data_IF_856695579562
#
_entry.id   IF_856695579562
#
_cell.length_a   1.000
_cell.length_b   1.000
_cell.length_c   1.000
_cell.angle_alpha   90.00
_cell.angle_beta   90.00
_cell.angle_gamma   90.00
#
_symmetry.space_group_name_H-M   'P 1'
#
loop_
_entity.id
_entity.type
_entity.pdbx_description
1 polymer ?
#
# COMPACT_ATOMS: atom_id res chain seq x y z
N UNK A 1 -21.69 0.83 -8.34
CA UNK A 1 -20.64 0.48 -7.59
C UNK A 1 -20.08 2.16 -7.47
N UNK A 2 -20.34 2.98 -6.48
CA UNK A 2 -19.84 4.38 -6.75
C UNK A 2 -18.68 4.54 -6.74
N UNK A 3 -18.12 5.16 -7.62
CA UNK A 3 -16.46 5.91 -7.99
C UNK A 3 -16.46 7.25 -7.95
N UNK A 4 -16.33 8.08 -6.90
CA UNK A 4 -15.88 9.60 -6.50
C UNK A 4 -16.43 10.15 -5.50
N UNK A 5 -16.45 9.12 -4.42
CA UNK A 5 -16.43 10.64 -3.20
C UNK A 5 -15.62 10.98 -2.52
N UNK A 6 -14.52 11.75 -2.37
CA UNK A 6 -13.23 12.29 -1.99
C UNK A 6 -13.74 12.39 -0.15
N UNK A 7 -12.72 11.71 0.51
CA UNK A 7 -13.06 11.47 1.62
C UNK A 7 -12.65 13.35 1.78
N UNK A 8 -13.65 14.02 3.06
CA UNK A 8 -12.50 15.53 4.05
C UNK A 8 -11.69 14.90 4.65
N UNK A 9 -11.53 16.25 4.61
CA UNK A 9 -10.13 17.01 5.35
C UNK A 9 -9.38 16.19 6.40
N UNK A 10 -10.33 15.17 7.33
CA UNK A 10 -10.51 14.63 8.76
C UNK A 10 -9.70 13.52 8.64
N UNK A 11 -9.74 12.52 7.15
CA UNK A 11 -10.03 11.39 7.41
C UNK A 11 -9.12 10.31 6.25
N UNK A 12 -8.05 10.81 5.92
CA UNK A 12 -7.13 9.85 5.71
C UNK A 12 -6.15 9.24 6.67
N UNK A 13 -5.88 9.87 8.08
CA UNK A 13 -4.95 9.36 8.68
C UNK A 13 -5.97 7.77 9.34
N UNK A 14 -5.31 6.73 9.70
CA UNK A 14 -5.86 5.66 10.02
C UNK A 14 -6.48 5.08 8.86
N UNK A 15 -6.41 5.28 7.06
CA UNK A 15 -6.20 4.91 5.88
C UNK A 15 -5.64 3.46 5.99
N UNK A 16 -5.85 2.32 5.45
CA UNK A 16 -5.13 1.63 5.76
C UNK A 16 -4.58 1.66 3.94
N UNK A 17 -3.29 1.50 3.80
CA UNK A 17 -2.32 1.54 2.72
C UNK A 17 -1.95 -0.34 2.47
N UNK A 18 -0.61 0.20 1.25
CA UNK A 18 0.24 -0.72 1.14
C UNK A 18 1.33 0.86 0.53
N UNK A 19 2.29 0.61 1.04
CA UNK A 19 3.58 1.08 0.52
C UNK A 19 4.91 0.41 0.61
N UNK A 20 5.81 0.88 -0.57
CA UNK A 20 7.49 0.08 -1.13
C UNK A 20 8.30 -0.01 0.41
N UNK A 21 8.77 -0.65 0.71
CA UNK A 21 10.18 -1.05 1.50
C UNK A 21 11.33 -0.47 0.33
N UNK A 22 12.20 -0.61 0.84
CA UNK A 22 14.30 -0.41 0.37
C UNK A 22 14.41 -1.98 -0.42
N UNK A 23 13.33 -2.93 0.03
CA UNK A 23 13.65 -4.32 -0.92
C UNK A 23 12.74 -4.32 -1.89
N UNK A 24 12.17 -3.70 -1.94
CA UNK A 24 11.19 -3.41 -3.14
C UNK A 24 9.80 -3.92 -2.74
N UNK A 25 9.83 -4.56 -1.47
CA UNK A 25 8.47 -5.31 -1.46
C UNK A 25 7.21 -4.35 -0.35
N UNK A 26 6.07 -4.31 -0.93
CA UNK A 26 5.16 -3.70 -0.29
C UNK A 26 4.64 -4.13 1.27
N UNK A 27 4.42 -3.38 1.93
CA UNK A 27 3.58 -3.14 3.59
C UNK A 27 2.74 -3.10 3.51
N UNK A 28 2.27 -3.29 3.98
CA UNK A 28 0.73 -3.30 4.84
C UNK A 28 0.79 -2.27 5.93
N UNK A 29 0.06 -1.32 6.00
CA UNK A 29 0.08 -0.33 6.97
C UNK A 29 -0.99 0.62 7.36
N UNK A 30 -0.95 1.97 7.94
CA UNK A 30 -2.01 2.49 8.71
C UNK A 30 -0.80 4.07 8.32
N UNK A 31 -1.70 5.01 7.29
CA UNK A 31 -1.43 6.38 7.25
C UNK A 31 -1.34 7.08 8.24
N UNK A 32 -0.48 7.71 8.99
CA UNK A 32 -0.22 8.64 10.89
C UNK A 32 -0.30 9.84 11.16
N UNK A 33 -0.15 10.16 9.24
CA UNK A 33 1.03 11.79 9.39
C UNK A 33 0.62 12.05 7.71
N UNK A 34 0.44 13.48 7.58
CA UNK A 34 0.38 14.00 6.78
C UNK A 34 1.06 14.97 6.60
N UNK A 35 2.33 15.19 5.33
CA UNK A 35 2.69 16.40 5.47
C UNK A 35 2.29 17.29 4.33
N UNK A 36 1.91 18.88 4.42
CA UNK A 36 1.63 19.56 3.01
C UNK A 36 2.54 20.71 3.31
N UNK A 37 3.20 20.75 2.05
CA UNK A 37 3.83 22.39 2.26
C UNK A 37 3.07 23.55 1.83
N UNK A 38 3.67 24.80 2.96
CA UNK A 38 2.81 25.58 2.89
C UNK A 38 2.74 26.62 1.68
N UNK A 39 3.07 26.39 0.87
CA UNK A 39 3.44 27.26 -0.62
C UNK A 39 2.45 26.51 -1.58
N UNK A 40 1.79 25.80 -1.34
CA UNK A 40 0.58 25.07 -2.05
C UNK A 40 -0.79 25.17 -1.44
N UNK A 41 -1.13 26.09 -0.54
CA UNK A 41 -2.25 26.14 -0.15
C UNK A 41 -3.35 27.24 -0.39
N UNK A 42 -2.70 27.53 -1.46
CA UNK A 42 -3.28 29.02 -1.64
C UNK A 42 -4.78 28.76 -2.69
N UNK A 43 -5.67 29.06 -2.06
CA UNK A 43 -7.75 28.57 -2.61
C UNK A 43 -7.91 27.20 -2.01
N UNK A 44 -8.47 27.69 -1.25
CA UNK A 44 -9.80 27.01 -0.84
C UNK A 44 -10.50 25.47 -1.26
N UNK A 45 -9.43 24.46 -0.75
CA UNK A 45 -9.31 23.10 -0.99
C UNK A 45 -7.84 22.75 -0.48
N UNK A 46 -7.91 21.30 0.12
CA UNK A 46 -6.64 20.14 -0.04
C UNK A 46 -6.61 20.08 -1.53
N UNK A 47 -6.07 20.79 -2.64
CA UNK A 47 -5.35 20.14 -3.22
C UNK A 47 -4.58 19.46 -2.63
N UNK A 48 -4.85 17.99 -3.03
CA UNK A 48 -3.84 16.95 -2.48
C UNK A 48 -2.96 17.05 -3.74
N UNK A 49 -1.25 18.13 -3.13
CA UNK A 49 -0.58 18.80 -4.23
C UNK A 49 0.61 17.91 -3.99
N UNK A 50 1.40 17.16 -5.64
CA UNK A 50 2.16 17.06 -5.77
C UNK A 50 3.24 16.55 -4.72
N UNK A 51 3.44 17.57 -3.83
CA UNK A 51 4.03 17.73 -2.83
C UNK A 51 3.80 16.96 -1.63
N UNK A 52 2.43 17.04 -1.50
CA UNK A 52 2.18 16.05 -0.23
C UNK A 52 2.61 14.75 0.53
N UNK A 53 3.00 14.78 1.26
CA UNK A 53 4.02 13.27 1.77
C UNK A 53 2.80 13.02 3.10
N UNK A 54 2.95 11.42 2.83
CA UNK A 54 2.07 10.60 3.79
C UNK A 54 3.42 9.92 4.89
N UNK A 55 2.91 9.29 6.00
CA UNK A 55 3.89 8.55 6.46
C UNK A 55 2.84 7.31 7.03
N UNK A 56 3.40 6.20 6.67
CA UNK A 56 2.71 5.03 7.03
C UNK A 56 3.37 4.42 8.64
N UNK A 57 2.58 4.12 9.61
CA UNK A 57 3.07 2.60 10.30
C UNK A 57 2.39 1.47 10.19
N UNK A 58 3.57 0.79 9.95
CA UNK A 58 3.43 -0.71 9.23
C UNK A 58 3.25 -1.20 10.12
N UNK A 59 2.45 -2.27 9.39
CA UNK A 59 2.03 -3.78 10.68
C UNK A 59 3.51 -5.08 10.77
N UNK A 60 3.21 -5.22 11.99
CA UNK A 60 4.37 -6.32 12.44
C UNK A 60 4.42 -7.05 11.18
N UNK A 61 5.55 -7.65 10.53
CA UNK A 61 5.74 -9.06 9.33
C UNK A 61 6.86 -9.35 9.94
N UNK A 62 6.91 -11.22 10.27
CA UNK A 62 7.53 -11.97 10.89
C UNK A 62 8.57 -12.65 9.45
N UNK A 63 9.68 -11.78 9.54
CA UNK A 63 11.18 -12.16 8.73
C UNK A 63 10.92 -10.99 7.60
N UNK A 64 10.33 -9.96 7.70
CA UNK A 64 10.35 -8.44 7.47
C UNK A 64 11.14 -7.62 7.84
N UNK A 65 11.52 -6.36 7.15
CA UNK A 65 11.93 -5.17 7.47
C UNK A 65 11.05 -4.11 7.02
N UNK A 66 10.09 -3.84 7.49
CA UNK A 66 9.15 -2.45 7.19
C UNK A 66 9.71 -1.53 7.28
N UNK A 67 9.44 -0.19 6.42
CA UNK A 67 10.21 1.05 6.31
C UNK A 67 9.84 1.58 7.97
N UNK A 68 10.61 2.29 8.23
CA UNK A 68 10.72 3.41 9.30
C UNK A 68 9.13 3.81 9.69
N UNK A 69 8.83 4.36 10.57
CA UNK A 69 7.31 4.90 10.42
C UNK A 69 7.92 6.94 9.60
N UNK A 70 9.06 6.83 10.20
CA UNK A 70 9.35 8.44 9.70
C UNK A 70 9.86 8.80 7.71
N UNK A 71 9.43 7.48 7.53
CA UNK A 71 9.07 7.30 5.53
C UNK A 71 8.04 8.28 5.50
N UNK A 72 8.74 8.75 4.16
CA UNK A 72 7.81 9.56 3.69
C UNK A 72 7.80 9.55 1.88
N UNK A 73 6.56 8.77 2.09
CA UNK A 73 5.89 9.00 0.55
C UNK A 73 4.78 9.84 0.06
N UNK A 74 4.88 9.63 -1.56
CA UNK A 74 4.08 10.24 -2.20
C UNK A 74 2.37 9.65 -2.42
N UNK A 75 1.66 10.09 -3.61
CA UNK A 75 0.21 9.57 -3.03
C UNK A 75 0.77 8.31 -4.30
N UNK A 76 1.37 8.47 -5.17
CA UNK A 76 2.05 7.51 -6.13
C UNK A 76 2.08 6.44 -5.61
N UNK A 77 3.25 6.18 -4.44
CA UNK A 77 3.70 5.46 -3.76
C UNK A 77 2.76 4.04 -3.44
N UNK A 78 1.18 5.04 -3.02
CA UNK A 78 0.90 4.75 -2.33
C UNK A 78 -0.46 3.40 -2.74
N UNK A 79 -0.73 2.57 -2.49
CA UNK A 79 -1.78 1.17 -2.62
C UNK A 79 -2.97 1.47 -2.08
N UNK A 80 -3.69 2.06 -1.99
CA UNK A 80 -5.22 1.50 -1.55
C UNK A 80 -6.65 2.47 -1.71
N UNK A 81 -7.53 3.04 -0.99
CA UNK A 81 -8.47 3.56 -1.08
C UNK A 81 -8.14 5.04 -1.25
N UNK A 82 -8.24 6.03 -2.50
CA UNK A 82 -7.85 7.13 -3.11
C UNK A 82 -6.15 7.05 -3.12
N UNK A 83 -5.36 6.16 -3.49
CA UNK A 83 -4.31 6.14 -3.72
C UNK A 83 -4.51 5.33 -5.05
N UNK A 84 -2.86 4.77 -5.94
CA UNK A 84 -2.67 3.46 -6.83
C UNK A 84 -3.36 2.28 -6.34
N UNK A 85 -3.33 1.52 -7.32
CA UNK A 85 -4.19 0.52 -7.45
C UNK A 85 -3.32 -0.75 -7.31
N UNK A 86 -3.65 -2.15 -6.79
CA UNK A 86 -2.36 -3.09 -6.59
C UNK A 86 -2.05 -3.45 -8.19
N UNK A 87 -2.92 -3.07 -9.29
CA UNK A 87 -2.61 -3.39 -10.56
C UNK A 87 -1.56 -2.94 -11.29
N UNK A 88 -1.16 -1.98 -10.75
CA UNK A 88 0.31 -1.08 -10.69
C UNK A 88 1.29 -1.19 -9.83
N UNK A 89 1.11 -2.64 -9.53
CA UNK A 89 2.43 -2.95 -8.25
C UNK A 89 2.76 -3.83 -9.22
N UNK A 90 4.64 -4.06 -9.17
CA UNK A 90 5.21 -4.99 -9.30
C UNK A 90 5.43 -5.56 -8.38
N UNK A 91 5.24 -7.14 -8.09
CA UNK A 91 5.31 -7.36 -6.88
C UNK A 91 6.92 -8.44 -7.02
N UNK A 92 7.96 -8.50 -6.36
CA UNK A 92 8.94 -9.58 -6.16
C UNK A 92 8.62 -10.53 -5.36
N UNK A 93 9.81 -11.30 -5.94
CA UNK A 93 9.91 -12.55 -4.74
C UNK A 93 10.04 -12.37 -3.41
N UNK A 94 9.12 -13.40 -2.40
CA UNK A 94 9.23 -13.18 -1.28
C UNK A 94 8.06 -12.35 -0.83
N UNK A 95 7.23 -11.72 -1.47
CA UNK A 95 5.91 -10.89 -1.64
C UNK A 95 4.89 -11.72 -0.81
N UNK A 96 4.80 -11.23 0.41
CA UNK A 96 3.31 -11.60 1.08
C UNK A 96 2.38 -11.18 0.41
N UNK A 97 0.94 -12.09 -0.18
CA UNK A 97 0.13 -11.43 -0.91
C UNK A 97 -1.58 -12.50 0.13
N UNK A 98 -2.23 -11.57 -0.54
CA UNK A 98 -3.82 -12.31 -0.26
C UNK A 98 -4.22 -12.41 -0.91
N UNK A 99 -5.20 -13.61 -1.17
CA UNK A 99 -5.66 -14.13 -2.62
C UNK A 99 -7.02 -15.06 -2.06
N UNK A 100 -8.30 -15.13 -3.11
CA UNK A 100 -9.02 -15.95 -2.61
C UNK A 100 -9.17 -17.50 -3.23
N UNK A 101 -8.75 -18.63 -2.83
CA UNK A 101 -8.64 -19.66 -3.17
C UNK A 101 -9.39 -20.76 -2.35
N UNK A 102 -10.68 -21.62 -3.46
CA UNK A 102 -11.35 -22.13 -2.43
C UNK A 102 -12.41 -21.41 -1.72
N UNK A 103 -12.75 -20.16 -2.39
CA UNK A 103 -13.95 -19.56 -1.37
C UNK A 103 -12.84 -19.03 -0.19
N UNK A 104 -12.29 -19.06 0.08
CA UNK A 104 -11.18 -18.52 1.22
C UNK A 104 -10.45 -17.63 1.11
N UNK A 105 -10.15 -16.57 1.68
CA UNK A 105 -9.49 -15.51 1.86
C UNK A 105 -7.95 -16.36 2.17
N UNK A 106 -6.73 -16.36 1.69
CA UNK A 106 -5.46 -17.64 2.07
C UNK A 106 -4.17 -16.34 1.90
N UNK A 107 -3.58 -16.46 2.79
CA UNK A 107 -2.13 -16.12 2.72
C UNK A 107 -1.29 -16.66 1.34
N UNK A 108 -0.48 -16.25 0.53
CA UNK A 108 0.72 -16.87 -0.48
C UNK A 108 1.73 -16.06 0.01
N UNK A 109 2.79 -16.48 -0.67
CA UNK A 109 4.14 -15.78 -0.68
C UNK A 109 4.52 -15.90 -2.31
N UNK A 110 4.33 -14.59 -3.14
CA UNK A 110 4.95 -14.49 -4.65
C UNK A 110 6.71 -15.11 -4.80
N UNK A 111 6.26 -15.85 -6.22
CA UNK A 111 7.86 -16.62 -6.58
C UNK A 111 8.58 -16.09 -7.19
N UNK A 112 7.30 -15.42 -8.59
CA UNK A 112 7.53 -14.61 -9.70
C UNK A 112 6.71 -14.35 -10.25
N UNK A 113 6.59 -13.23 -10.93
CA UNK A 113 5.46 -12.34 -11.39
C UNK A 113 6.26 -12.02 -13.03
N UNK A 114 5.06 -12.56 -13.30
CA UNK A 114 5.44 -12.50 -15.15
C UNK A 114 4.36 -11.23 -15.80
N UNK A 115 5.06 -10.12 -15.76
CA UNK A 115 4.08 -8.92 -16.43
C UNK A 115 3.41 -8.91 -17.46
N UNK A 116 4.35 -9.96 -18.33
CA UNK A 116 3.62 -9.57 -19.71
C UNK A 116 2.69 -10.91 -20.26
N UNK A 117 2.88 -11.74 -19.20
CA UNK A 117 1.34 -12.81 -19.55
C UNK A 117 1.01 -12.12 -18.17
N UNK A 118 0.50 -11.14 -17.73
CA UNK A 118 -0.41 -10.86 -16.30
C UNK A 118 -0.54 -12.23 -14.91
N UNK A 119 0.33 -12.52 -15.27
CA UNK A 119 0.17 -13.90 -13.78
C UNK A 119 1.24 -13.95 -12.93
N UNK A 120 0.67 -14.03 -11.96
CA UNK A 120 1.84 -14.25 -10.33
C UNK A 120 2.23 -15.38 -10.03
N UNK A 121 2.92 -16.01 -10.16
CA UNK A 121 3.29 -17.36 -9.53
C UNK A 121 3.22 -17.40 -8.05
N UNK A 122 2.97 -17.56 -7.03
CA UNK A 122 2.77 -17.74 -5.73
C UNK A 122 2.98 -19.23 -4.81
N UNK A 123 3.30 -19.43 -3.65
CA UNK A 123 3.47 -20.59 -2.87
C UNK A 123 2.43 -20.19 -1.93
N UNK A 124 1.11 -21.22 -1.81
CA UNK A 124 0.11 -20.89 -0.73
C UNK A 124 1.21 -21.71 0.52
N UNK A 125 1.24 -20.85 1.48
CA UNK A 125 1.23 -21.41 2.80
C UNK A 125 0.81 -22.56 3.60
N UNK A 126 1.28 -23.48 3.92
CA UNK A 126 0.37 -24.58 4.46
C UNK A 126 -0.58 -23.81 5.74
N UNK A 127 -1.76 -24.03 5.78
CA UNK A 127 -3.19 -23.89 6.68
C UNK A 127 -2.24 -24.47 8.54
N UNK A 128 -2.04 -23.27 8.97
CA UNK A 128 -1.24 -23.66 10.38
C UNK A 128 0.03 -23.15 11.09
N UNK A 129 0.65 -22.63 10.16
CA UNK A 129 2.03 -21.34 11.01
C UNK A 129 1.53 -19.98 11.03
N UNK A 130 1.37 -19.88 11.74
CA UNK A 130 1.04 -18.33 12.52
C UNK A 130 2.32 -18.08 13.27
#
# INVERSE_FOLDING_TARGET
>A
MSTGKRLAKRSIIGTRVCAPGEDGKYYSGVIHAVKTPASAASESGLSITPKTRYSVRFDSVPGGRPPSPSTEYSDRDLIGPGFGSVTSARLVPGQKVYLTYNGREIHAEVTQHREHLDEVDVIIAPTGQE
#
